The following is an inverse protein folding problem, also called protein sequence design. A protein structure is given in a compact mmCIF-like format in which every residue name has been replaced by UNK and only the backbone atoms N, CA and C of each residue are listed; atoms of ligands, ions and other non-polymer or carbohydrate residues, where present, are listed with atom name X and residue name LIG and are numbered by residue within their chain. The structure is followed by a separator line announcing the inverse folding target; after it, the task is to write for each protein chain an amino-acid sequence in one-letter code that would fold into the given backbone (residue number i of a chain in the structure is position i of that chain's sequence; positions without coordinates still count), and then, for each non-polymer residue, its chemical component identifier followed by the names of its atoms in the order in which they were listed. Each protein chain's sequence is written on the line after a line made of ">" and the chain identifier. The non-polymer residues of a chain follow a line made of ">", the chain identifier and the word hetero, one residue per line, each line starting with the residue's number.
data_IF_322597131040
#
_entry.id   IF_322597131040
#
_cell.length_a   1.000
_cell.length_b   1.000
_cell.length_c   1.000
_cell.angle_alpha   90.00
_cell.angle_beta   90.00
_cell.angle_gamma   90.00
#
_symmetry.space_group_name_H-M   'P 1'
#
loop_
_entity.id
_entity.type
_entity.pdbx_description
1 polymer ?
#
# COMPACT_ATOMS: atom_id res chain seq x y z
N UNK A 1 -35.61 14.75 -14.02
CA UNK A 1 -34.49 15.49 -13.90
C UNK A 1 -33.33 15.20 -14.55
N UNK A 2 -33.48 15.48 -15.85
CA UNK A 2 -32.22 14.59 -16.50
C UNK A 2 -30.94 15.52 -16.54
N UNK A 3 -29.77 15.54 -15.85
CA UNK A 3 -28.81 15.79 -15.79
C UNK A 3 -28.48 15.81 -16.85
N UNK A 4 -28.00 16.70 -17.51
CA UNK A 4 -27.32 16.90 -18.81
C UNK A 4 -25.74 17.53 -18.48
N UNK A 5 -25.04 16.48 -18.34
CA UNK A 5 -23.55 16.93 -18.17
C UNK A 5 -23.03 17.54 -18.80
N UNK A 6 -22.40 18.84 -19.30
CA UNK A 6 -21.63 19.99 -20.03
C UNK A 6 -20.57 18.75 -20.19
N UNK A 7 -20.41 18.24 -21.58
CA UNK A 7 -19.03 17.82 -22.20
C UNK A 7 -17.98 18.19 -21.89
N UNK A 8 -17.96 19.79 -21.19
CA UNK A 8 -16.59 20.14 -20.61
C UNK A 8 -16.10 20.54 -19.44
N UNK A 9 -17.52 19.33 -18.48
CA UNK A 9 -17.15 19.19 -16.53
C UNK A 9 -15.69 18.85 -16.63
N UNK A 10 -14.84 20.01 -15.86
CA UNK A 10 -13.28 19.59 -15.67
C UNK A 10 -13.97 19.28 -14.09
N UNK A 11 -13.32 18.18 -13.70
CA UNK A 11 -13.24 17.30 -12.55
C UNK A 11 -12.16 17.77 -11.48
N UNK A 12 -12.50 18.06 -10.39
CA UNK A 12 -11.44 18.24 -9.17
C UNK A 12 -10.70 16.90 -8.85
N UNK A 13 -9.38 17.04 -8.93
CA UNK A 13 -8.70 15.76 -8.29
C UNK A 13 -8.03 16.22 -7.53
N UNK A 14 -7.41 15.52 -6.29
CA UNK A 14 -6.78 14.58 -5.33
C UNK A 14 -5.67 13.91 -5.83
N UNK A 15 -4.53 15.06 -5.34
CA UNK A 15 -3.30 14.29 -6.07
C UNK A 15 -2.06 13.75 -4.93
N UNK A 16 -1.89 12.91 -4.63
CA UNK A 16 -0.74 12.58 -3.49
C UNK A 16 0.66 11.97 -4.63
N UNK A 17 1.84 13.01 -4.79
CA UNK A 17 2.99 12.79 -5.36
C UNK A 17 3.98 12.48 -3.90
N UNK A 18 4.71 11.00 -4.45
CA UNK A 18 5.37 10.71 -3.45
C UNK A 18 7.42 10.11 -3.96
N UNK A 19 7.94 10.72 -3.22
CA UNK A 19 9.42 10.13 -4.07
C UNK A 19 9.99 9.83 -2.90
N UNK A 20 10.45 8.53 -2.83
CA UNK A 20 10.91 7.69 -1.83
C UNK A 20 12.35 7.23 -2.48
N UNK A 21 13.26 7.90 -2.43
CA UNK A 21 15.07 8.13 -2.19
C UNK A 21 15.18 6.72 -1.22
N UNK A 22 16.30 5.94 -1.50
CA UNK A 22 17.23 5.27 -0.96
C UNK A 22 16.07 4.20 -0.37
N UNK A 23 15.19 3.59 -1.32
CA UNK A 23 14.68 2.61 -0.06
C UNK A 23 15.43 1.29 0.05
N UNK A 24 15.36 0.61 1.09
CA UNK A 24 15.85 -0.72 1.16
C UNK A 24 15.28 -1.56 2.01
N UNK A 25 14.96 -2.69 1.33
CA UNK A 25 13.59 -3.47 2.15
C UNK A 25 14.43 -3.97 2.84
N UNK A 26 13.90 -4.05 4.30
CA UNK A 26 14.64 -5.35 4.97
C UNK A 26 13.39 -5.46 5.79
N UNK A 27 13.15 -7.61 6.16
CA UNK A 27 12.42 -8.24 6.37
C UNK A 27 12.92 -8.63 8.27
N UNK A 28 11.94 -8.61 8.54
CA UNK A 28 11.55 -9.65 10.26
C UNK A 28 11.55 -10.59 10.30
N UNK A 29 11.97 -11.32 10.61
CA UNK A 29 11.22 -12.88 11.18
C UNK A 29 10.55 -12.58 12.41
N UNK A 30 9.35 -13.53 12.45
CA UNK A 30 8.82 -13.55 13.72
C UNK A 30 9.02 -15.05 14.21
N UNK A 31 9.64 -15.42 15.81
CA UNK A 31 10.53 -15.92 16.31
C UNK A 31 8.92 -16.45 17.50
N UNK A 32 8.43 -17.84 17.40
CA UNK A 32 7.59 -18.33 18.52
C UNK A 32 8.34 -19.33 19.41
N UNK A 33 8.15 -18.64 20.68
CA UNK A 33 8.67 -19.60 21.66
C UNK A 33 8.30 -19.31 23.39
N UNK A 34 8.19 -20.47 24.10
CA UNK A 34 8.85 -19.94 25.08
C UNK A 34 9.44 -19.35 25.68
N UNK A 35 8.95 -17.47 26.17
CA UNK A 35 10.21 -16.86 26.69
C UNK A 35 11.61 -17.42 27.43
N UNK A 36 12.64 -17.94 26.48
CA UNK A 36 13.99 -17.84 26.65
C UNK A 36 14.21 -16.98 27.61
N UNK A 37 14.56 -16.82 28.89
CA UNK A 37 15.37 -16.52 29.46
C UNK A 37 17.00 -16.91 29.06
N UNK A 38 17.44 -15.76 28.90
CA UNK A 38 18.75 -15.79 28.54
C UNK A 38 19.28 -14.55 28.15
N UNK A 39 19.47 -13.71 29.32
CA UNK A 39 20.90 -13.58 29.41
C UNK A 39 21.67 -13.03 27.74
N UNK A 40 21.76 -11.21 27.73
CA UNK A 40 23.06 -10.82 27.02
C UNK A 40 22.76 -10.28 25.73
N UNK A 41 22.54 -8.70 25.58
CA UNK A 41 22.35 -7.92 24.63
C UNK A 41 20.87 -8.10 23.83
N UNK A 42 19.95 -7.45 24.37
CA UNK A 42 18.85 -7.03 23.68
C UNK A 42 19.03 -6.27 22.29
N UNK A 43 19.05 -6.31 21.52
CA UNK A 43 19.55 -5.17 20.15
C UNK A 43 18.28 -4.51 20.32
N UNK A 44 18.80 -3.20 20.14
CA UNK A 44 17.47 -2.17 20.57
C UNK A 44 16.30 -1.63 19.53
N UNK A 45 16.11 -3.36 18.49
CA UNK A 45 15.14 -3.02 17.31
C UNK A 45 14.39 -3.81 17.38
N UNK A 46 14.40 -4.68 18.32
CA UNK A 46 13.37 -5.67 18.26
C UNK A 46 11.98 -5.73 18.88
N UNK A 47 10.84 -6.21 18.18
CA UNK A 47 9.41 -5.87 18.55
C UNK A 47 9.24 -7.12 19.56
N UNK A 48 8.53 -7.12 20.76
CA UNK A 48 8.32 -8.03 21.63
C UNK A 48 6.51 -8.04 21.76
N UNK A 49 6.28 -8.95 21.00
CA UNK A 49 4.62 -9.08 21.76
C UNK A 49 4.41 -10.73 22.28
N UNK A 50 3.44 -10.40 23.32
CA UNK A 50 3.12 -11.54 24.11
C UNK A 50 2.97 -12.94 23.49
N UNK A 51 3.11 -13.30 22.46
CA UNK A 51 2.61 -14.34 21.56
C UNK A 51 4.00 -14.41 20.57
N UNK A 52 5.04 -14.04 20.13
CA UNK A 52 5.90 -14.15 19.30
C UNK A 52 7.07 -12.64 19.54
N UNK A 53 8.07 -13.11 19.24
CA UNK A 53 9.36 -12.08 19.06
C UNK A 53 9.47 -11.70 17.60
N UNK A 54 9.40 -10.16 17.27
CA UNK A 54 9.70 -10.01 16.03
C UNK A 54 11.30 -9.45 16.06
N UNK A 55 11.98 -10.26 15.45
CA UNK A 55 13.58 -10.11 15.18
C UNK A 55 13.86 -9.22 14.20
N UNK A 56 14.86 -8.24 14.04
CA UNK A 56 14.70 -7.43 13.12
C UNK A 56 16.22 -8.27 12.68
N UNK A 57 16.02 -8.62 11.02
CA UNK A 57 16.85 -9.55 9.97
C UNK A 57 17.96 -8.36 9.72
N UNK A 58 19.39 -8.57 10.03
CA UNK A 58 20.33 -7.76 9.55
C UNK A 58 20.60 -7.69 7.81
N UNK A 59 20.15 -8.73 7.15
CA UNK A 59 20.35 -8.79 5.79
C UNK A 59 19.00 -7.92 5.13
N UNK A 60 19.63 -7.33 4.03
CA UNK A 60 18.78 -7.22 3.13
C UNK A 60 18.03 -7.50 2.05
N UNK A 61 16.75 -7.39 1.59
CA UNK A 61 16.30 -8.03 0.46
C UNK A 61 16.99 -7.34 -0.93
N UNK A 62 17.47 -6.07 -0.55
CA UNK A 62 18.05 -4.85 -1.47
C UNK A 62 19.54 -4.85 -1.56
N UNK A 63 19.90 -5.74 -2.59
CA UNK A 63 21.52 -5.43 -2.89
C UNK A 63 22.29 -4.00 -2.53
N UNK A 64 20.66 -3.20 -3.91
CA UNK A 64 21.58 -2.03 -3.52
C UNK A 64 19.82 -1.12 -3.34
N UNK A 65 20.06 -0.28 -2.73
CA UNK A 65 19.04 0.57 -2.96
C UNK A 65 18.50 1.36 -3.95
N UNK A 66 16.98 1.33 -4.20
CA UNK A 66 16.29 1.49 -5.04
C UNK A 66 15.32 3.02 -4.86
N UNK A 67 14.91 3.92 -5.68
CA UNK A 67 14.13 4.87 -6.03
C UNK A 67 12.79 4.59 -6.75
N UNK A 68 11.28 4.84 -5.74
CA UNK A 68 9.94 4.87 -5.67
C UNK A 68 9.59 6.31 -5.90
N UNK A 69 9.08 6.33 -7.28
CA UNK A 69 8.42 7.82 -7.56
C UNK A 69 7.02 7.48 -7.62
N UNK A 70 5.73 7.97 -7.44
CA UNK A 70 4.69 7.50 -6.84
C UNK A 70 3.63 8.65 -7.24
N UNK A 71 2.56 8.60 -8.00
CA UNK A 71 1.60 9.64 -7.87
C UNK A 71 0.30 9.21 -7.84
N UNK A 72 -0.37 9.81 -7.26
CA UNK A 72 -1.92 8.95 -7.02
C UNK A 72 -2.71 10.39 -7.14
N UNK A 73 -4.10 10.42 -8.36
CA UNK A 73 -5.03 10.56 -8.68
C UNK A 73 -6.29 10.43 -8.37
N UNK A 74 -6.74 10.90 -7.52
CA UNK A 74 -8.59 10.29 -7.39
C UNK A 74 -9.30 11.47 -7.63
N UNK A 75 -10.47 11.28 -8.81
CA UNK A 75 -11.73 12.30 -8.59
C UNK A 75 -12.60 12.46 -7.88
N UNK A 76 -12.28 13.74 -7.31
CA UNK A 76 -13.49 13.89 -6.17
C UNK A 76 -14.66 14.21 -6.77
N UNK A 77 -14.97 13.89 -8.21
CA UNK A 77 -16.29 14.28 -8.78
C UNK A 77 -16.68 13.19 -9.73
N UNK A 78 -16.34 11.84 -9.39
CA UNK A 78 -16.25 10.87 -9.53
C UNK A 78 -18.18 10.13 -9.61
N UNK A 79 -18.71 11.00 -8.72
CA UNK A 79 -20.36 11.04 -8.69
C UNK A 79 -20.76 11.69 -9.66
N UNK A 80 -20.12 12.86 -10.18
CA UNK A 80 -20.59 13.87 -11.59
C UNK A 80 -19.97 13.65 -12.36
N UNK A 81 -18.97 13.19 -12.79
CA UNK A 81 -18.17 12.64 -14.02
C UNK A 81 -17.33 12.08 -14.14
N UNK A 82 -17.08 11.09 -15.01
CA UNK A 82 -16.25 10.40 -15.27
C UNK A 82 -15.21 10.72 -16.32
N UNK A 83 -15.01 11.88 -17.03
CA UNK A 83 -14.10 12.50 -18.27
C UNK A 83 -12.72 11.84 -18.19
N UNK A 84 -12.51 12.05 -16.64
CA UNK A 84 -11.32 10.97 -16.05
C UNK A 84 -11.82 9.87 -15.43
N UNK A 85 -10.64 9.14 -15.02
CA UNK A 85 -10.74 7.99 -14.25
C UNK A 85 -10.90 8.10 -12.92
N UNK A 86 -11.62 7.44 -11.88
CA UNK A 86 -11.68 7.83 -10.82
C UNK A 86 -10.50 7.72 -9.92
N UNK A 87 -9.48 6.94 -9.84
CA UNK A 87 -8.80 6.69 -9.72
C UNK A 87 -7.68 6.34 -10.75
N UNK A 88 -6.08 7.55 -10.87
CA UNK A 88 -5.47 7.15 -11.84
C UNK A 88 -4.00 6.63 -10.68
N UNK A 89 -3.34 6.07 -11.12
CA UNK A 89 -1.80 5.79 -10.41
C UNK A 89 -0.81 5.56 -11.78
N UNK A 90 0.06 6.31 -11.14
CA UNK A 90 1.65 6.23 -11.93
C UNK A 90 2.55 6.10 -11.26
N UNK A 91 3.55 5.42 -11.14
CA UNK A 91 4.43 5.24 -10.90
C UNK A 91 6.18 4.69 -11.71
N UNK A 92 7.26 4.92 -10.95
CA UNK A 92 8.82 4.60 -11.63
C UNK A 92 9.28 3.90 -10.56
N UNK A 93 9.55 2.55 -10.75
CA UNK A 93 10.95 2.33 -9.82
C UNK A 93 12.27 1.75 -10.69
N UNK A 94 13.29 2.51 -10.41
CA UNK A 94 14.52 2.73 -10.45
C UNK A 94 14.97 1.23 -10.64
N UNK A 95 15.80 0.62 -10.95
CA UNK A 95 16.77 -0.47 -11.47
C UNK A 95 16.62 -0.80 -9.87
N UNK A 96 16.23 -2.30 -9.67
CA UNK A 96 16.15 -2.65 -8.65
C UNK A 96 17.48 -4.51 -8.45
N UNK A 97 17.82 -4.16 -7.72
CA UNK A 97 19.05 -5.37 -7.84
C UNK A 97 18.48 -6.38 -6.48
N UNK A 98 18.20 -7.61 -6.47
CA UNK A 98 18.16 -8.49 -5.45
C UNK A 98 18.52 -10.07 -5.58
N UNK A 99 18.50 -10.97 -4.86
CA UNK A 99 19.01 -12.12 -5.78
C UNK A 99 17.49 -13.27 -4.58
N UNK A 100 17.00 -14.20 -5.08
CA UNK A 100 15.88 -14.46 -4.77
C UNK A 100 16.44 -16.13 -4.48
N UNK A 101 16.60 -16.31 -3.38
CA UNK A 101 16.56 -17.84 -2.79
C UNK A 101 14.94 -18.11 -2.36
N UNK A 102 14.76 -19.60 -2.21
CA UNK A 102 13.32 -20.15 -2.34
C UNK A 102 12.64 -19.63 -0.95
N UNK A 103 13.00 -19.37 0.46
CA UNK A 103 12.70 -18.52 1.51
C UNK A 103 12.61 -17.03 0.97
N UNK A 104 13.18 -15.81 0.41
CA UNK A 104 13.12 -14.62 -0.23
C UNK A 104 11.87 -14.24 -1.08
N UNK A 105 11.69 -15.81 -1.85
CA UNK A 105 10.60 -15.86 -2.63
C UNK A 105 9.50 -16.08 -1.83
N UNK A 106 9.00 -17.01 -1.23
CA UNK A 106 8.09 -17.19 -0.78
C UNK A 106 7.97 -15.84 0.53
N UNK A 107 8.57 -15.37 0.87
CA UNK A 107 8.13 -13.86 1.55
C UNK A 107 7.84 -13.03 1.17
N UNK A 108 8.45 -12.53 -0.21
CA UNK A 108 7.31 -11.80 -1.57
C UNK A 108 5.91 -12.11 -2.41
N UNK A 109 6.43 -13.40 -1.90
CA UNK A 109 5.13 -14.15 -2.35
C UNK A 109 3.78 -13.79 -1.84
N UNK A 110 4.49 -14.18 -0.13
CA UNK A 110 3.34 -14.11 0.88
C UNK A 110 2.75 -12.78 1.13
N UNK A 111 3.99 -11.68 1.07
CA UNK A 111 3.45 -10.27 1.08
C UNK A 111 2.23 -9.60 -0.07
N UNK A 112 2.86 -10.77 -1.31
CA UNK A 112 1.90 -10.22 -2.12
C UNK A 112 0.72 -10.61 -1.76
N UNK A 113 0.79 -12.28 -1.72
CA UNK A 113 -0.79 -12.90 -1.86
C UNK A 113 -1.74 -12.39 -0.40
N UNK A 114 -0.74 -11.58 0.78
CA UNK A 114 -1.82 -10.86 1.71
C UNK A 114 -2.11 -9.27 1.64
N UNK A 115 -1.48 -9.09 0.71
CA UNK A 115 -1.89 -7.62 0.39
C UNK A 115 -1.77 -6.95 2.13
N UNK A 116 -0.31 -6.90 2.86
CA UNK A 116 -0.87 -6.31 4.12
C UNK A 116 -0.93 -4.68 4.09
N UNK A 117 -1.17 -3.93 3.32
CA UNK A 117 -1.45 -2.30 3.49
C UNK A 117 -2.43 -2.47 4.71
N UNK A 118 -2.57 -1.49 5.52
CA UNK A 118 -3.14 -1.60 6.62
C UNK A 118 -4.42 -1.34 5.78
N UNK A 119 -5.81 -1.51 6.63
CA UNK A 119 -6.93 -1.41 6.06
C UNK A 119 -7.34 -0.16 5.83
N UNK A 120 -7.66 0.62 4.99
CA UNK A 120 -7.55 1.94 5.30
C UNK A 120 -9.14 2.24 6.01
N UNK A 121 -8.49 3.23 7.12
CA UNK A 121 -9.53 3.23 7.61
C UNK A 121 -11.04 3.75 6.94
N UNK A 122 -12.15 3.28 7.05
CA UNK A 122 -13.32 4.43 6.10
C UNK A 122 -13.67 5.85 7.06
N UNK A 123 -13.02 6.78 6.56
CA UNK A 123 -13.13 7.73 6.75
C UNK A 123 -14.72 8.41 6.75
N UNK A 124 -15.40 7.70 8.07
CA UNK A 124 -16.89 8.67 7.85
C UNK A 124 -16.75 9.56 8.72
N UNK A 125 -17.38 10.35 7.25
CA UNK A 125 -17.37 11.91 7.08
C UNK A 125 -18.07 12.07 8.58
N UNK A 126 -17.87 12.70 9.59
CA UNK A 126 -18.66 13.08 10.93
C UNK A 126 -19.62 13.91 10.54
N UNK A 127 -20.86 13.49 10.70
CA UNK A 127 -22.43 13.70 11.14
C UNK A 127 -22.48 15.23 10.57
N UNK A 128 -23.93 15.30 9.26
CA UNK A 128 -25.04 16.08 9.66
C UNK A 128 -24.76 16.96 8.11
N UNK A 129 -24.59 15.90 7.11
CA UNK A 129 -25.11 16.15 5.65
C UNK A 129 -25.90 15.23 5.07
N UNK A 130 -27.17 14.45 5.40
CA UNK A 130 -27.92 13.58 5.01
C UNK A 130 -28.78 13.74 3.22
N UNK A 131 -28.50 13.45 2.78
CA UNK A 131 -29.47 12.94 1.54
C UNK A 131 -28.93 11.57 1.38
N UNK A 132 -30.17 10.48 0.77
CA UNK A 132 -30.17 9.22 1.46
C UNK A 132 -30.38 8.31 0.08
N UNK A 133 -29.59 8.74 -1.12
CA UNK A 133 -29.77 7.87 -2.60
C UNK A 133 -28.18 7.18 -2.58
N UNK A 134 -28.17 6.04 -2.04
CA UNK A 134 -27.00 5.21 -2.59
C UNK A 134 -25.51 5.17 -2.69
N UNK A 135 -24.90 5.30 -1.77
CA UNK A 135 -24.21 3.84 -0.62
C UNK A 135 -24.88 2.53 -1.79
N UNK A 136 -24.25 2.39 -3.14
CA UNK A 136 -23.36 1.52 -3.98
C UNK A 136 -21.90 1.65 -4.42
N UNK A 137 -21.35 2.07 -3.69
CA UNK A 137 -19.32 1.47 -4.13
C UNK A 137 -19.02 0.02 -3.14
N UNK A 138 -19.46 -0.67 -4.24
CA UNK A 138 -18.73 -1.95 -3.56
C UNK A 138 -17.32 -1.90 -4.45
N UNK A 139 -16.25 -1.40 -3.92
CA UNK A 139 -15.15 -1.40 -4.42
C UNK A 139 -14.13 -2.44 -3.93
N UNK A 140 -15.21 -3.80 -4.49
CA UNK A 140 -13.47 -4.57 -4.73
C UNK A 140 -12.88 -4.19 -5.83
N UNK A 141 -11.33 -3.92 -4.87
CA UNK A 141 -9.90 -3.56 -5.37
C UNK A 141 -9.62 -4.79 -6.53
N UNK A 142 -9.80 -5.10 -7.64
CA UNK A 142 -9.46 -6.01 -8.17
C UNK A 142 -8.15 -4.94 -9.24
N UNK A 143 -7.06 -4.84 -8.61
CA UNK A 143 -5.72 -4.56 -9.59
C UNK A 143 -5.68 -5.15 -10.92
N UNK A 144 -6.31 -4.58 -11.74
CA UNK A 144 -6.04 -4.72 -13.30
C UNK A 144 -4.24 -4.76 -13.60
N UNK A 145 -3.15 -5.76 -13.09
CA UNK A 145 -2.20 -5.23 -13.71
C UNK A 145 -2.03 -5.16 -14.90
N UNK A 146 -2.26 -4.70 -16.29
CA UNK A 146 -2.10 -4.69 -17.67
C UNK A 146 -0.40 -4.51 -17.45
N UNK A 147 0.17 -6.13 -17.19
CA UNK A 147 1.32 -6.59 -18.06
C UNK A 147 1.40 -6.52 -19.74
N UNK A 148 1.62 -5.64 -20.08
CA UNK A 148 1.80 -5.57 -21.69
C UNK A 148 3.36 -6.18 -22.19
N UNK A 149 3.37 -7.62 -22.03
CA UNK A 149 4.76 -8.28 -22.59
C UNK A 149 4.52 -7.82 -23.87
#
# INVERSE_FOLDING_TARGET
>A
MLCVFPEDHVCLLDCIVLDLQEMDQRHREAARGPWASATGKQPDSDLVFPSYLVCRTTVSLLKERCRLKFKVERNLDSALSHTVPDMSIHGSLSSVHCSLDLERYQLIRGLLDNNPGEPVEELICPYNLQDPSNYVSKHTLYTVADCQL
#
